data_IF_701257605148
#
_entry.id   IF_701257605148
#
_cell.length_a   1.000
_cell.length_b   1.000
_cell.length_c   1.000
_cell.angle_alpha   90.00
_cell.angle_beta   90.00
_cell.angle_gamma   90.00
#
_symmetry.space_group_name_H-M   'P 1'
#
loop_
_entity.id
_entity.type
_entity.pdbx_description
1 polymer ?
#
# COMPACT_ATOMS: atom_id res chain seq x y z
N UNK A 1 -33.14 -45.29 -25.98
CA UNK A 1 -33.27 -44.23 -24.86
C UNK A 1 -32.00 -42.98 -25.22
N UNK A 2 -32.22 -42.18 -25.86
CA UNK A 2 -30.97 -40.82 -26.12
C UNK A 2 -30.52 -40.09 -24.84
N UNK A 3 -29.32 -40.47 -24.48
CA UNK A 3 -28.79 -39.19 -23.38
C UNK A 3 -29.38 -37.61 -24.07
N UNK A 4 -30.13 -37.54 -23.53
CA UNK A 4 -30.00 -35.77 -23.39
C UNK A 4 -28.87 -35.19 -23.07
N UNK A 5 -27.55 -35.23 -23.83
CA UNK A 5 -26.22 -34.28 -23.95
C UNK A 5 -27.04 -32.83 -23.32
N UNK A 6 -27.01 -32.23 -21.99
CA UNK A 6 -27.27 -31.13 -21.54
C UNK A 6 -25.93 -30.16 -22.18
N UNK A 7 -26.44 -29.34 -23.05
CA UNK A 7 -26.00 -28.56 -23.49
C UNK A 7 -26.11 -27.42 -22.63
N UNK A 8 -25.05 -27.00 -21.37
CA UNK A 8 -25.41 -25.72 -20.39
C UNK A 8 -24.83 -25.06 -21.41
N UNK A 9 -25.70 -23.52 -22.02
CA UNK A 9 -25.27 -22.72 -22.40
C UNK A 9 -23.78 -21.79 -21.82
N UNK A 10 -22.67 -21.35 -22.97
CA UNK A 10 -22.04 -20.57 -21.84
C UNK A 10 -22.21 -19.14 -21.95
N UNK A 11 -21.31 -19.20 -21.03
CA UNK A 11 -21.22 -18.21 -19.66
C UNK A 11 -21.03 -16.65 -20.24
N UNK A 12 -22.28 -15.53 -19.79
CA UNK A 12 -21.73 -14.20 -20.69
C UNK A 12 -20.73 -14.19 -19.86
N UNK A 13 -20.00 -12.82 -20.24
CA UNK A 13 -18.95 -12.06 -19.56
C UNK A 13 -19.16 -11.45 -18.53
N UNK A 14 -20.25 -10.91 -18.24
CA UNK A 14 -20.76 -10.85 -17.04
C UNK A 14 -20.98 -11.43 -16.02
N UNK A 15 -21.39 -12.74 -16.05
CA UNK A 15 -21.39 -13.94 -15.30
C UNK A 15 -19.57 -14.38 -15.05
N UNK A 16 -18.98 -14.51 -15.71
CA UNK A 16 -17.59 -15.16 -15.45
C UNK A 16 -16.87 -14.53 -14.67
N UNK A 17 -17.14 -12.63 -14.48
CA UNK A 17 -16.46 -11.53 -13.83
C UNK A 17 -17.41 -11.75 -12.22
N UNK A 18 -19.23 -11.91 -11.87
CA UNK A 18 -19.45 -12.37 -11.27
C UNK A 18 -19.02 -13.44 -10.00
N UNK A 19 -18.84 -14.77 -11.29
CA UNK A 19 -18.36 -15.81 -10.46
C UNK A 19 -17.04 -15.63 -9.68
N UNK A 20 -16.13 -14.63 -10.78
CA UNK A 20 -14.55 -14.60 -10.25
C UNK A 20 -14.70 -14.20 -9.23
N UNK A 21 -15.29 -13.08 -9.25
CA UNK A 21 -15.52 -12.07 -7.47
C UNK A 21 -16.20 -13.04 -6.70
N UNK A 22 -16.79 -13.64 -6.85
CA UNK A 22 -17.39 -14.38 -5.77
C UNK A 22 -16.19 -15.30 -4.90
N UNK A 23 -15.89 -16.18 -5.94
CA UNK A 23 -14.88 -16.58 -5.99
C UNK A 23 -13.62 -16.33 -5.49
N UNK A 24 -12.94 -15.08 -5.53
CA UNK A 24 -12.17 -14.32 -4.09
C UNK A 24 -12.66 -14.23 -3.12
N UNK A 25 -13.94 -13.90 -2.85
CA UNK A 25 -14.40 -13.63 -1.54
C UNK A 25 -14.20 -14.91 -0.72
N UNK A 26 -14.95 -16.41 -1.43
CA UNK A 26 -14.49 -17.58 -0.47
C UNK A 26 -12.93 -17.68 -0.55
N UNK A 27 -12.28 -17.15 -1.11
CA UNK A 27 -10.65 -17.31 -0.89
C UNK A 27 -10.26 -16.30 0.41
N UNK A 28 -10.69 -15.34 0.17
CA UNK A 28 -10.44 -14.78 1.06
C UNK A 28 -11.40 -14.79 2.47
N UNK A 29 -12.06 -15.31 2.53
CA UNK A 29 -13.46 -15.67 3.79
C UNK A 29 -13.04 -16.85 4.15
N UNK A 30 -12.53 -18.01 4.16
CA UNK A 30 -11.82 -18.88 4.49
C UNK A 30 -10.29 -18.59 4.97
N UNK A 31 -9.45 -17.51 4.84
CA UNK A 31 -8.60 -17.21 5.36
C UNK A 31 -8.54 -17.47 7.17
N UNK A 32 -7.35 -18.18 7.82
CA UNK A 32 -7.94 -17.73 9.00
C UNK A 32 -7.82 -16.75 9.76
N UNK A 33 -8.36 -16.58 11.49
CA UNK A 33 -8.45 -15.85 12.02
C UNK A 33 -7.80 -15.66 13.19
N UNK A 34 -7.15 -15.10 13.66
CA UNK A 34 -6.49 -15.16 15.27
C UNK A 34 -7.41 -13.91 16.19
N UNK A 35 -7.97 -15.13 17.39
CA UNK A 35 -8.47 -14.13 18.47
C UNK A 35 -7.22 -13.41 19.25
N UNK A 36 -6.03 -13.39 18.88
CA UNK A 36 -5.02 -13.01 19.69
C UNK A 36 -5.06 -11.30 19.31
N UNK A 37 -5.83 -10.98 18.05
CA UNK A 37 -5.47 -9.58 17.78
C UNK A 37 -6.73 -9.15 17.05
N UNK A 38 -7.62 -9.62 18.54
CA UNK A 38 -9.54 -9.34 18.80
C UNK A 38 -9.01 -7.66 18.77
N UNK A 39 -7.94 -6.98 19.86
CA UNK A 39 -8.08 -5.88 20.04
C UNK A 39 -7.62 -4.86 19.10
N UNK A 40 -7.17 -5.37 18.03
CA UNK A 40 -6.47 -4.64 16.87
C UNK A 40 -7.40 -4.50 15.90
N UNK A 41 -8.67 -5.77 15.54
CA UNK A 41 -9.27 -5.99 14.96
C UNK A 41 -10.50 -4.78 14.36
N UNK A 42 -10.75 -4.27 12.78
CA UNK A 42 -12.00 -3.52 12.68
C UNK A 42 -12.47 -4.31 12.30
N UNK A 43 -13.94 -4.63 12.67
CA UNK A 43 -14.69 -5.68 12.53
C UNK A 43 -15.85 -5.81 10.89
N UNK A 44 -15.95 -4.50 10.92
CA UNK A 44 -16.46 -4.10 9.40
C UNK A 44 -16.07 -3.68 8.55
N UNK A 45 -14.36 -3.66 8.58
CA UNK A 45 -13.58 -3.95 7.27
C UNK A 45 -13.00 -4.98 6.47
N UNK A 46 -13.22 -4.96 5.30
CA UNK A 46 -13.02 -6.17 4.71
C UNK A 46 -11.74 -7.16 4.60
N UNK A 47 -11.87 -8.20 5.53
CA UNK A 47 -11.11 -9.19 5.66
C UNK A 47 -9.80 -9.08 6.64
N UNK A 48 -10.23 -7.77 7.52
CA UNK A 48 -8.99 -7.53 8.47
C UNK A 48 -8.72 -8.04 9.73
N UNK A 49 -9.22 -8.79 10.22
CA UNK A 49 -8.86 -9.84 10.62
C UNK A 49 -8.33 -11.40 10.07
N UNK A 50 -8.45 -11.15 9.13
CA UNK A 50 -7.03 -12.61 7.99
C UNK A 50 -6.14 -11.57 7.77
N UNK A 51 -5.97 -10.19 7.31
CA UNK A 51 -4.97 -9.85 7.08
C UNK A 51 -3.88 -9.74 8.67
N UNK A 52 -4.39 -9.23 9.60
CA UNK A 52 -4.00 -9.17 11.04
C UNK A 52 -3.47 -10.17 11.45
N UNK A 53 -4.08 -11.73 10.65
CA UNK A 53 -3.21 -12.79 11.14
C UNK A 53 -2.05 -13.23 10.26
N UNK A 54 -2.44 -12.79 9.13
CA UNK A 54 -1.47 -13.22 8.24
C UNK A 54 0.29 -12.26 8.07
N UNK A 55 0.13 -11.14 8.11
CA UNK A 55 1.08 -10.46 7.64
C UNK A 55 1.56 -9.71 9.31
N UNK A 56 3.17 -9.68 9.53
CA UNK A 56 3.35 -9.02 10.48
C UNK A 56 3.55 -7.59 10.60
N UNK A 57 3.96 -7.57 9.19
CA UNK A 57 3.79 -5.72 8.89
C UNK A 57 2.47 -4.89 8.86
N UNK A 58 1.60 -5.85 8.58
CA UNK A 58 0.22 -5.16 8.85
C UNK A 58 -0.72 -5.02 10.33
N UNK A 59 -0.24 -5.94 10.71
CA UNK A 59 -0.05 -5.70 12.41
C UNK A 59 0.40 -4.57 12.85
N UNK A 60 2.01 -4.33 12.67
CA UNK A 60 3.40 -3.59 13.41
C UNK A 60 2.63 -2.35 12.73
N UNK A 61 2.08 -1.84 11.36
CA UNK A 61 1.17 -0.61 11.24
C UNK A 61 0.07 -0.14 11.83
N UNK A 62 -0.51 -1.78 12.17
CA UNK A 62 -2.14 -1.01 13.06
C UNK A 62 -1.57 -0.49 14.29
N UNK A 63 -0.35 -1.85 14.95
CA UNK A 63 -0.12 -1.30 16.46
C UNK A 63 0.49 -0.01 16.59
N UNK A 64 1.33 0.56 15.99
CA UNK A 64 1.94 1.52 15.60
C UNK A 64 0.78 2.76 15.56
N UNK A 65 0.51 2.82 14.32
CA UNK A 65 -0.74 3.88 14.15
C UNK A 65 -1.60 3.98 15.48
N UNK A 66 -2.06 3.11 16.33
CA UNK A 66 -2.97 2.92 17.69
C UNK A 66 -2.58 3.52 18.73
N UNK A 67 -0.94 3.37 18.61
CA UNK A 67 -0.11 3.99 19.40
C UNK A 67 0.51 5.22 19.76
N UNK A 68 0.41 6.20 18.38
CA UNK A 68 0.40 7.00 17.88
C UNK A 68 -0.83 8.39 18.33
N UNK A 69 -2.25 7.17 18.58
CA UNK A 69 -3.51 8.18 18.98
C UNK A 69 -4.38 8.39 17.25
N UNK A 70 -3.64 7.45 16.79
CA UNK A 70 -4.23 7.32 15.14
C UNK A 70 -5.95 6.67 15.98
N UNK A 71 -7.12 6.92 15.12
CA UNK A 71 -8.23 6.33 15.70
C UNK A 71 -9.10 6.04 13.72
N UNK A 72 -10.12 5.07 13.85
CA UNK A 72 -11.07 4.58 12.80
C UNK A 72 -12.04 4.86 12.77
N UNK A 73 -13.16 5.40 12.14
CA UNK A 73 -14.28 6.16 11.91
C UNK A 73 -15.23 5.75 10.68
N UNK A 74 -16.07 4.83 10.89
CA UNK A 74 -17.10 4.01 10.29
C UNK A 74 -17.59 5.51 9.22
N UNK A 75 -17.49 5.49 7.56
CA UNK A 75 -17.85 6.30 7.06
C UNK A 75 -18.26 5.35 5.32
N UNK A 76 -19.91 6.01 4.95
CA UNK A 76 -20.16 5.65 3.87
C UNK A 76 -19.53 5.52 2.58
N UNK A 77 -19.22 6.94 2.86
CA UNK A 77 -18.20 7.38 1.61
C UNK A 77 -17.17 7.56 1.92
N UNK A 78 -15.72 6.79 2.47
CA UNK A 78 -14.77 7.28 2.51
C UNK A 78 -13.79 7.92 2.06
N UNK A 79 -13.89 7.92 0.39
CA UNK A 79 -13.50 7.19 -0.78
C UNK A 79 -12.44 8.88 -1.25
N UNK A 80 -11.37 8.93 -1.58
CA UNK A 80 -10.76 9.97 -2.29
C UNK A 80 -10.10 10.56 -0.87
N UNK A 81 -10.07 10.88 0.04
CA UNK A 81 -9.38 12.06 0.84
C UNK A 81 -7.31 11.46 0.84
N UNK A 82 -7.13 11.01 0.19
CA UNK A 82 -5.57 10.86 0.55
C UNK A 82 -4.61 11.48 -0.58
N UNK A 83 -5.36 11.43 -1.79
CA UNK A 83 -5.02 12.19 -2.73
C UNK A 83 -5.63 13.37 -3.38
N UNK A 84 -6.53 13.90 -2.71
CA UNK A 84 -7.20 15.16 -3.41
C UNK A 84 -7.51 16.35 -2.08
N UNK A 85 -7.62 15.42 -0.78
CA UNK A 85 -8.14 16.23 0.39
C UNK A 85 -6.85 16.38 1.65
N UNK A 86 -6.37 17.59 2.46
CA UNK A 86 -5.21 17.63 3.40
C UNK A 86 -5.96 16.43 4.44
N UNK A 87 -6.84 15.40 4.25
CA UNK A 87 -7.28 14.60 5.35
C UNK A 87 -6.16 13.33 5.55
N UNK A 88 -4.82 13.37 4.69
CA UNK A 88 -3.51 12.84 4.44
C UNK A 88 -2.88 12.97 6.38
N UNK A 89 -3.04 13.67 6.81
CA UNK A 89 -3.02 14.75 7.98
C UNK A 89 -2.97 14.59 9.83
N UNK A 90 -4.38 13.89 9.04
CA UNK A 90 -5.66 13.96 10.12
C UNK A 90 -5.18 12.42 10.99
N UNK A 91 -5.15 12.70 12.15
CA UNK A 91 -4.74 11.05 12.40
C UNK A 91 -6.28 10.25 12.73
N UNK A 92 -7.32 10.77 12.31
CA UNK A 92 -8.53 9.75 11.59
C UNK A 92 -8.45 8.76 10.61
N UNK A 93 -8.39 7.82 10.30
CA UNK A 93 -8.69 7.18 9.26
C UNK A 93 -10.44 6.93 9.01
N UNK A 94 -10.83 7.35 8.14
CA UNK A 94 -12.53 7.36 7.89
C UNK A 94 -12.30 6.15 6.54
N UNK A 95 -13.32 5.11 6.85
CA UNK A 95 -13.49 3.74 6.63
C UNK A 95 -14.73 3.47 5.81
N UNK A 96 -15.00 2.73 4.87
CA UNK A 96 -16.20 2.30 4.34
C UNK A 96 -16.45 0.97 5.17
N UNK A 97 -17.54 0.48 5.95
CA UNK A 97 -17.76 -0.88 6.41
C UNK A 97 -18.87 -2.02 5.85
N UNK A 98 -17.89 -2.76 4.52
CA UNK A 98 -18.54 -3.10 3.75
C UNK A 98 -18.01 -4.91 4.17
N UNK A 99 -17.74 -5.10 5.12
CA UNK A 99 -17.74 -6.43 5.38
C UNK A 99 -18.82 -7.55 4.97
N UNK A 100 -19.80 -6.98 5.81
CA UNK A 100 -21.01 -7.37 5.60
C UNK A 100 -21.71 -7.54 4.35
N UNK A 101 -21.77 -6.92 4.03
CA UNK A 101 -22.50 -6.65 2.29
C UNK A 101 -21.37 -7.21 1.18
N UNK A 102 -20.21 -7.68 1.60
CA UNK A 102 -19.67 -8.71 0.71
C UNK A 102 -19.75 -10.06 1.28
N UNK A 103 -19.68 -10.88 2.45
CA UNK A 103 -20.45 -11.79 2.56
C UNK A 103 -21.66 -12.35 2.19
N UNK A 104 -22.73 -10.71 2.34
CA UNK A 104 -24.16 -10.91 1.52
C UNK A 104 -24.11 -11.24 0.17
N UNK A 105 -23.45 -10.20 -0.63
CA UNK A 105 -23.13 -10.49 -2.13
C UNK A 105 -22.66 -12.10 -2.49
N UNK A 106 -21.60 -12.78 -1.73
CA UNK A 106 -21.12 -13.83 -2.16
C UNK A 106 -22.16 -14.96 -1.93
N UNK A 107 -23.01 -14.96 -0.92
CA UNK A 107 -23.74 -15.84 -0.48
C UNK A 107 -25.57 -15.62 -2.04
N UNK A 108 -25.79 -14.51 -1.92
CA UNK A 108 -26.96 -13.87 -2.15
C UNK A 108 -26.77 -13.34 -3.91
N UNK A 109 -26.09 -13.38 -4.25
CA UNK A 109 -25.25 -12.79 -5.73
C UNK A 109 -26.38 -12.69 -6.64
N UNK A 110 -26.54 -14.13 -6.82
CA UNK A 110 -27.85 -14.96 -7.57
C UNK A 110 -29.65 -14.28 -7.67
N UNK A 111 -29.17 -13.84 -6.52
CA UNK A 111 -31.18 -13.26 -6.30
C UNK A 111 -30.37 -11.28 -6.71
N UNK A 112 -29.49 -11.09 -6.49
CA UNK A 112 -29.59 -9.53 -7.23
C UNK A 112 -29.71 -9.36 -8.52
N UNK A 113 -30.19 -8.34 -9.19
CA UNK A 113 -30.93 -7.57 -10.17
C UNK A 113 -29.73 -7.89 -11.42
N UNK A 114 -28.85 -6.67 -11.22
CA UNK A 114 -27.72 -6.41 -11.45
C UNK A 114 -25.83 -6.81 -10.99
N UNK A 115 -25.67 -8.00 -10.30
CA UNK A 115 -25.09 -8.31 -10.10
C UNK A 115 -23.42 -7.56 -9.98
N UNK A 116 -23.32 -7.25 -11.37
CA UNK A 116 -22.19 -6.38 -11.62
C UNK A 116 -21.83 -5.03 -11.74
N UNK A 117 -23.36 -4.59 -11.81
CA UNK A 117 -23.18 -3.07 -11.04
C UNK A 117 -23.09 -3.10 -9.64
N UNK A 118 -23.58 -3.80 -8.92
CA UNK A 118 -23.74 -3.94 -7.31
C UNK A 118 -22.18 -4.30 -6.98
N UNK A 119 -21.20 -5.30 -7.76
CA UNK A 119 -19.63 -5.27 -7.33
C UNK A 119 -18.82 -4.02 -7.54
N UNK A 120 -19.36 -3.38 -9.17
CA UNK A 120 -18.87 -2.20 -8.86
C UNK A 120 -18.72 -0.95 -7.82
N UNK A 121 -20.03 -1.08 -7.12
CA UNK A 121 -20.54 -0.48 -6.31
C UNK A 121 -19.80 -0.78 -5.56
N UNK A 122 -20.06 -1.40 -5.00
CA UNK A 122 -18.95 -2.13 -3.23
C UNK A 122 -17.83 -1.74 -3.33
N UNK A 123 -16.89 -2.32 -4.90
CA UNK A 123 -15.44 -1.83 -5.05
C UNK A 123 -15.25 -0.31 -5.09
N UNK A 124 -15.88 0.85 -5.17
CA UNK A 124 -15.51 2.07 -5.16
C UNK A 124 -15.43 2.42 -4.12
N UNK A 125 -15.59 1.54 -3.02
CA UNK A 125 -15.52 2.14 -1.25
C UNK A 125 -13.97 2.16 -0.96
N UNK A 126 -13.39 0.82 -1.39
CA UNK A 126 -11.99 0.75 -1.10
C UNK A 126 -11.01 1.21 -2.39
N UNK A 127 -11.07 1.74 -3.04
CA UNK A 127 -10.06 2.47 -3.76
C UNK A 127 -8.53 2.38 -3.24
N UNK A 128 -8.64 2.99 -2.06
CA UNK A 128 -7.23 3.14 -0.91
C UNK A 128 -7.10 2.36 -0.19
N UNK A 129 -5.87 1.13 -0.26
CA UNK A 129 -6.08 0.30 1.26
C UNK A 129 -5.87 1.10 2.55
N UNK A 130 -6.71 0.84 3.37
CA UNK A 130 -5.99 1.53 4.82
C UNK A 130 -5.03 1.18 5.19
N UNK A 131 -4.29 0.13 5.28
CA UNK A 131 -3.09 -0.27 5.34
C UNK A 131 -1.71 1.01 4.98
N UNK A 132 -2.07 1.46 3.26
CA UNK A 132 -1.29 2.28 3.04
C UNK A 132 -1.80 3.78 3.74
N UNK A 133 -2.89 3.87 3.91
CA UNK A 133 -3.27 5.34 4.80
C UNK A 133 -2.76 4.99 6.18
N UNK A 134 -3.21 4.40 6.87
CA UNK A 134 -2.42 3.88 8.01
C UNK A 134 -0.73 4.03 8.12
N UNK A 135 -0.02 3.81 7.04
CA UNK A 135 1.27 3.72 6.97
C UNK A 135 2.06 5.35 6.55
N UNK A 136 1.31 6.13 5.63
CA UNK A 136 1.44 7.49 5.92
C UNK A 136 1.04 8.10 6.94
N UNK A 137 0.56 7.36 7.88
CA UNK A 137 0.55 8.54 9.34
C UNK A 137 1.28 8.10 10.20
N UNK A 138 2.32 6.95 10.31
CA UNK A 138 3.07 6.20 10.75
C UNK A 138 4.61 7.02 9.77
N UNK A 139 4.67 7.20 9.37
CA UNK A 139 5.95 7.83 8.29
C UNK A 139 6.01 8.89 9.25
N UNK A 140 5.19 9.90 8.83
CA UNK A 140 5.59 10.93 9.04
C UNK A 140 5.70 11.46 10.60
N UNK A 141 5.82 10.66 11.50
CA UNK A 141 5.79 10.62 12.83
C UNK A 141 7.38 10.02 13.21
N UNK A 142 7.60 9.23 12.47
CA UNK A 142 9.12 8.26 12.37
C UNK A 142 9.94 9.10 11.68
N UNK A 143 9.70 10.29 10.83
CA UNK A 143 10.65 10.75 9.77
C UNK A 143 10.62 11.67 10.89
N UNK A 144 12.27 12.62 10.33
CA UNK A 144 12.85 13.62 11.23
C UNK A 144 12.11 14.96 10.70
N UNK A 145 11.69 15.95 11.37
CA UNK A 145 11.11 17.35 10.88
C UNK A 145 11.67 17.39 9.44
N UNK A 146 9.94 17.65 8.42
CA UNK A 146 10.20 18.14 7.44
C UNK A 146 10.73 19.58 7.19
N UNK A 147 11.66 19.78 6.10
CA UNK A 147 12.36 20.66 5.63
C UNK A 147 11.04 22.14 5.00
N UNK A 148 11.88 23.12 5.00
CA UNK A 148 10.42 24.31 4.61
C UNK A 148 10.21 24.47 3.37
N UNK A 149 11.34 24.49 2.68
CA UNK A 149 11.35 24.80 0.99
C UNK A 149 10.51 23.62 0.25
N UNK A 150 10.10 24.58 -0.94
CA UNK A 150 9.11 24.06 -1.56
C UNK A 150 9.57 22.51 -2.42
N UNK A 151 10.72 23.08 -3.02
CA UNK A 151 11.23 21.84 -3.77
C UNK A 151 11.41 20.55 -2.59
N UNK A 152 12.89 20.87 -1.48
CA UNK A 152 13.06 20.11 -0.51
C UNK A 152 11.76 19.11 -0.19
N UNK A 153 10.66 19.89 0.49
CA UNK A 153 9.47 19.05 1.10
C UNK A 153 9.27 18.33 -0.08
N UNK A 154 8.71 18.66 -1.38
CA UNK A 154 8.48 17.69 -2.50
C UNK A 154 9.44 16.21 -2.37
N UNK A 155 10.80 16.60 -2.40
CA UNK A 155 11.73 15.45 -2.29
C UNK A 155 11.34 14.80 -1.08
N UNK A 156 10.50 14.96 0.07
CA UNK A 156 10.55 14.55 1.48
C UNK A 156 9.33 14.11 1.36
N UNK A 157 8.44 14.26 0.76
CA UNK A 157 6.99 13.95 0.29
C UNK A 157 7.05 12.60 -0.71
N UNK A 158 7.92 12.31 -0.98
CA UNK A 158 8.29 11.36 -2.28
C UNK A 158 8.80 10.27 -1.86
N UNK A 159 9.79 10.52 -0.65
CA UNK A 159 10.49 9.70 0.18
C UNK A 159 9.78 8.87 0.87
N UNK A 160 8.60 9.85 1.74
CA UNK A 160 7.88 9.27 2.38
C UNK A 160 6.86 8.61 1.53
N UNK A 161 6.42 8.64 0.56
CA UNK A 161 5.91 8.27 -0.40
C UNK A 161 6.39 6.93 -0.60
N UNK A 162 7.61 6.94 -1.13
CA UNK A 162 8.02 5.46 -1.33
C UNK A 162 8.51 4.15 -0.38
N UNK A 163 8.71 5.33 1.24
CA UNK A 163 8.17 4.10 1.99
C UNK A 163 6.96 3.49 2.54
N UNK A 164 6.12 4.39 1.97
CA UNK A 164 4.63 3.77 2.39
C UNK A 164 4.77 1.91 0.89
N UNK A 165 4.91 2.82 -0.15
CA UNK A 165 5.19 1.85 -1.15
C UNK A 165 5.46 0.69 -1.62
N UNK A 166 7.28 0.54 -0.24
CA UNK A 166 7.96 -0.13 0.25
C UNK A 166 7.03 -1.25 0.64
N UNK A 167 6.75 -0.82 1.90
CA UNK A 167 5.84 -1.55 2.83
C UNK A 167 4.53 -1.99 2.38
N UNK A 168 3.61 -1.33 1.50
CA UNK A 168 2.76 -2.00 0.79
C UNK A 168 2.94 -3.48 0.15
N UNK A 169 4.14 -3.43 -0.65
CA UNK A 169 4.91 -4.59 -1.30
C UNK A 169 5.35 -5.29 -0.50
N UNK A 170 5.84 -5.17 0.67
CA UNK A 170 6.45 -6.22 1.55
C UNK A 170 5.01 -6.99 2.55
N UNK A 171 3.65 -6.49 2.31
CA UNK A 171 2.68 -6.47 3.09
C UNK A 171 2.43 -7.80 1.74
N UNK A 172 2.30 -7.36 0.30
CA UNK A 172 1.98 -8.55 -0.96
C UNK A 172 2.74 -9.41 -0.47
N UNK A 173 3.82 -9.48 -0.23
CA UNK A 173 4.99 -10.53 -0.16
C UNK A 173 4.95 -11.52 1.12
N UNK A 174 4.40 -10.72 1.97
CA UNK A 174 4.10 -11.68 3.81
C UNK A 174 2.84 -12.34 3.15
N UNK A 175 1.71 -11.61 2.07
CA UNK A 175 0.29 -12.46 2.10
C UNK A 175 0.97 -13.48 0.94
N UNK A 176 1.59 -13.13 0.06
CA UNK A 176 2.45 -14.62 -0.58
C UNK A 176 1.59 -14.35 -2.24
N UNK A 177 1.71 -15.10 -2.91
CA UNK A 177 1.74 -15.35 -4.45
C UNK A 177 -0.40 -16.18 -4.98
N UNK A 178 -0.68 -16.65 -3.41
CA UNK A 178 -1.51 -17.38 -3.75
C UNK A 178 -2.60 -16.57 -3.52
N UNK A 179 -2.42 -15.88 -2.66
CA UNK A 179 -3.72 -14.83 -2.02
C UNK A 179 -3.48 -13.38 -2.50
N UNK A 180 -2.06 -13.00 -2.11
CA UNK A 180 -1.99 -11.31 -2.28
C UNK A 180 -2.28 -10.99 -3.46
N UNK A 181 -3.09 -11.54 -4.54
CA UNK A 181 -3.44 -11.28 -6.27
C UNK A 181 -4.85 -11.18 -5.67
N UNK A 182 -5.47 -11.90 -5.02
CA UNK A 182 -7.09 -11.75 -4.78
C UNK A 182 -7.46 -10.72 -3.50
N UNK A 183 -6.21 -10.48 -3.32
CA UNK A 183 -6.42 -9.32 -2.08
C UNK A 183 -6.36 -7.59 -2.97
N UNK A 184 -5.26 -7.74 -3.91
CA UNK A 184 -5.69 -6.87 -4.81
C UNK A 184 -6.40 -6.41 -5.79
N UNK A 185 -6.98 -7.31 -6.41
CA UNK A 185 -8.45 -7.32 -6.87
C UNK A 185 -9.45 -6.86 -5.95
N UNK A 186 -9.09 -7.17 -4.74
CA UNK A 186 -10.43 -6.93 -4.16
C UNK A 186 -10.10 -5.70 -3.32
N UNK A 187 -9.15 -5.07 -4.40
CA UNK A 187 -9.00 -3.50 -3.63
C UNK A 187 -8.49 -3.52 -1.97
N UNK A 188 -8.14 -4.73 -1.56
CA UNK A 188 -7.88 -4.60 0.37
C UNK A 188 -6.39 -4.05 0.70
N UNK A 189 -5.47 -4.33 -0.84
CA UNK A 189 -4.20 -3.87 -0.49
C UNK A 189 -3.67 -3.49 -1.75
N UNK A 190 -3.25 -2.32 -1.70
CA UNK A 190 -2.75 -1.56 -2.55
C UNK A 190 -1.98 -2.77 -4.11
N UNK A 191 -0.54 -3.68 -3.68
CA UNK A 191 -0.07 -4.35 -4.12
C UNK A 191 -0.52 -6.37 -4.49
N UNK A 192 0.08 -6.91 -5.21
CA UNK A 192 0.13 -7.60 -4.74
C UNK A 192 1.82 -8.04 -4.44
N UNK A 193 1.90 -9.72 -3.73
CA UNK A 193 3.13 -9.65 -3.87
C UNK A 193 3.63 -11.18 -3.89
N UNK A 194 4.80 -11.71 -3.58
CA UNK A 194 5.06 -12.92 -3.55
C UNK A 194 5.63 -13.35 -4.83
N UNK A 195 5.65 -13.21 -6.00
CA UNK A 195 6.30 -13.14 -7.41
C UNK A 195 8.22 -13.24 -7.03
N UNK A 196 8.52 -12.54 -6.30
CA UNK A 196 9.91 -12.86 -6.56
C UNK A 196 10.72 -13.72 -5.06
N UNK A 197 11.78 -14.13 -4.70
CA UNK A 197 11.88 -15.38 -3.62
C UNK A 197 12.80 -14.50 -2.40
N UNK A 198 12.91 -13.37 -2.84
CA UNK A 198 13.74 -12.53 -1.87
C UNK A 198 13.28 -12.51 -0.30
N UNK A 199 11.69 -12.41 0.23
CA UNK A 199 11.09 -12.26 1.56
C UNK A 199 11.71 -14.15 2.15
N UNK A 200 11.99 -14.96 1.16
CA UNK A 200 12.02 -16.40 1.62
C UNK A 200 13.59 -16.60 1.90
N UNK A 201 14.83 -15.52 1.79
CA UNK A 201 16.39 -15.41 1.83
C UNK A 201 16.13 -14.64 3.55
N UNK A 202 17.35 -14.88 3.70
CA UNK A 202 17.87 -14.20 4.74
C UNK A 202 16.99 -12.70 5.53
N UNK A 203 17.15 -12.10 6.44
CA UNK A 203 16.25 -10.99 6.81
C UNK A 203 17.43 -9.64 6.12
N UNK A 204 18.32 -10.05 6.07
CA UNK A 204 19.62 -9.28 5.43
C UNK A 204 19.48 -9.26 4.07
N UNK A 205 19.15 -9.82 3.10
CA UNK A 205 19.32 -9.88 1.27
C UNK A 205 17.63 -9.73 1.03
N UNK A 206 16.35 -9.87 2.36
CA UNK A 206 15.39 -9.13 2.09
C UNK A 206 15.06 -7.52 2.18
N UNK A 207 15.53 -6.96 3.22
CA UNK A 207 16.45 -5.83 3.73
C UNK A 207 16.86 -4.90 2.53
N UNK A 208 17.70 -5.59 2.04
CA UNK A 208 18.45 -5.19 0.52
C UNK A 208 17.68 -4.99 -0.77
N UNK A 209 16.64 -6.11 -0.86
CA UNK A 209 15.41 -5.92 -1.87
C UNK A 209 14.90 -4.96 -1.43
N UNK A 210 14.25 -4.67 -0.38
CA UNK A 210 13.38 -3.49 -0.15
C UNK A 210 13.64 -2.30 -0.11
N UNK A 211 15.06 -1.89 -0.12
CA UNK A 211 15.92 -0.80 -0.40
C UNK A 211 15.97 -0.53 -1.64
N UNK A 212 16.36 -1.73 -2.52
CA UNK A 212 16.49 -1.20 -3.92
C UNK A 212 15.10 -0.93 -4.67
N UNK A 213 13.58 -1.53 -3.57
CA UNK A 213 12.55 -1.27 -3.88
C UNK A 213 12.83 0.01 -3.41
N UNK A 214 12.97 0.80 -2.39
CA UNK A 214 12.34 1.84 -1.99
C UNK A 214 13.25 3.18 -3.00
N UNK A 215 14.63 3.18 -3.27
CA UNK A 215 15.23 3.93 -4.79
C UNK A 215 14.48 3.67 -5.63
N UNK A 216 14.58 2.38 -6.51
CA UNK A 216 13.84 2.71 -7.35
C UNK A 216 12.03 3.53 -7.33
N UNK A 217 11.57 3.46 -6.33
CA UNK A 217 10.09 4.03 -6.25
C UNK A 217 10.57 5.37 -6.20
N UNK A 218 11.24 6.07 -5.64
CA UNK A 218 11.69 7.37 -5.14
C UNK A 218 12.32 7.70 -6.96
N UNK A 219 13.56 7.30 -7.15
CA UNK A 219 13.78 7.58 -8.59
C UNK A 219 12.58 7.88 -9.53
N UNK A 220 11.71 6.91 -9.34
CA UNK A 220 10.21 7.06 -10.51
C UNK A 220 9.42 8.16 -10.02
N UNK A 221 9.45 8.55 -8.63
CA UNK A 221 8.84 9.74 -8.05
C UNK A 221 9.19 11.25 -8.51
N UNK A 222 11.04 11.00 -8.06
CA UNK A 222 11.81 12.32 -8.59
C UNK A 222 11.61 12.41 -10.43
N UNK A 223 10.90 11.61 -11.12
CA UNK A 223 10.81 12.13 -12.59
C UNK A 223 11.87 11.17 -13.19
N UNK A 224 12.77 10.06 -13.22
CA UNK A 224 14.05 9.93 -13.88
C UNK A 224 13.24 8.62 -14.61
N UNK A 225 13.53 9.16 -15.63
CA UNK A 225 13.76 8.28 -17.13
C UNK A 225 13.70 6.99 -17.12
N UNK A 226 12.65 5.70 -16.66
CA UNK A 226 12.20 4.26 -16.44
C UNK A 226 13.52 3.75 -16.74
N UNK A 227 13.76 3.90 -18.70
CA UNK A 227 14.74 3.22 -18.69
C UNK A 227 16.17 3.54 -18.11
N UNK A 228 16.30 4.63 -16.97
CA UNK A 228 17.86 4.72 -16.73
C UNK A 228 17.56 4.10 -15.20
N UNK A 229 16.54 3.90 -14.48
CA UNK A 229 16.77 3.71 -12.99
C UNK A 229 17.31 2.98 -12.93
N UNK A 230 17.32 1.39 -14.05
CA UNK A 230 18.29 0.07 -13.17
C UNK A 230 20.13 0.48 -13.41
N UNK A 231 19.92 1.34 -14.07
CA UNK A 231 21.38 1.65 -13.95
C UNK A 231 21.97 2.50 -12.72
N UNK A 232 21.19 3.40 -12.41
CA UNK A 232 20.76 4.40 -11.40
C UNK A 232 20.85 3.79 -9.81
N UNK A 233 19.94 2.51 -9.85
CA UNK A 233 20.06 1.68 -8.81
C UNK A 233 21.30 0.90 -8.50
N UNK A 234 22.24 0.25 -10.14
CA UNK A 234 23.09 -0.54 -9.81
C UNK A 234 24.38 -0.05 -9.19
N UNK A 235 24.15 1.89 -9.39
CA UNK A 235 25.42 2.94 -9.56
C UNK A 235 25.27 3.00 -7.49
N UNK A 236 24.19 3.52 -6.78
CA UNK A 236 24.11 3.53 -5.62
C UNK A 236 23.88 2.20 -4.60
N UNK A 237 23.65 1.21 -5.36
CA UNK A 237 24.11 -0.08 -4.43
C UNK A 237 24.25 -1.00 -4.92
N UNK A 238 25.49 -0.75 -4.64
CA UNK A 238 26.56 -1.76 -6.01
C UNK A 238 26.44 -3.23 -5.80
N UNK A 239 26.98 -4.48 -6.62
CA UNK A 239 26.88 -5.78 -5.98
C UNK A 239 25.96 -6.38 -5.57
N UNK A 240 24.58 -5.84 -6.25
CA UNK A 240 23.49 -6.86 -6.07
C UNK A 240 22.83 -6.57 -7.37
N UNK A 241 23.23 -6.73 -8.49
CA UNK A 241 22.49 -6.28 -9.64
C UNK A 241 21.06 -7.17 -10.44
N UNK A 242 21.20 -9.12 -9.44
CA UNK A 242 19.72 -9.39 -10.07
C UNK A 242 18.94 -8.78 -8.80
N UNK A 243 19.26 -8.52 -7.49
CA UNK A 243 18.23 -8.25 -6.87
C UNK A 243 17.44 -6.64 -7.07
N UNK A 244 18.21 -6.20 -7.69
CA UNK A 244 18.32 -4.28 -8.15
C UNK A 244 17.52 -4.71 -9.29
N UNK A 245 17.59 -5.59 -10.26
CA UNK A 245 16.96 -6.14 -11.53
C UNK A 245 15.08 -6.51 -10.98
N UNK A 246 15.39 -7.07 -10.48
CA UNK A 246 14.08 -7.75 -9.81
C UNK A 246 12.87 -6.54 -8.94
N UNK A 247 13.84 -5.77 -7.98
CA UNK A 247 13.10 -4.44 -7.42
C UNK A 247 12.93 -3.65 -8.60
N UNK A 248 13.53 -3.32 -9.22
CA UNK A 248 13.37 -1.75 -10.43
C UNK A 248 12.19 -2.14 -11.35
N UNK A 249 11.84 -3.80 -11.70
CA UNK A 249 10.95 -4.24 -12.07
C UNK A 249 9.35 -4.24 -11.84
N UNK A 250 9.47 -4.53 -10.91
CA UNK A 250 8.27 -4.24 -9.60
C UNK A 250 8.16 -2.62 -8.89
N UNK A 251 9.47 -2.10 -8.51
CA UNK A 251 9.09 -0.38 -8.36
C UNK A 251 8.63 0.32 -9.65
N UNK A 252 8.84 -0.06 -10.93
CA UNK A 252 8.42 0.48 -11.98
C UNK A 252 6.74 0.19 -12.27
N UNK A 253 6.30 -0.83 -11.64
CA UNK A 253 5.06 -0.89 -11.83
C UNK A 253 3.82 -0.09 -11.14
N UNK A 254 4.00 1.00 -10.65
CA UNK A 254 3.39 2.14 -10.27
C UNK A 254 3.05 2.91 -11.42
N UNK A 255 1.28 3.36 -10.92
CA UNK A 255 0.84 3.88 -12.18
C UNK A 255 1.40 4.99 -12.42
N UNK A 256 1.20 4.96 -13.93
CA UNK A 256 2.13 6.56 -14.70
C UNK A 256 1.30 7.76 -14.68
N UNK A 257 -0.17 7.57 -14.54
CA UNK A 257 -0.99 8.44 -13.95
C UNK A 257 -1.07 8.96 -12.19
N UNK A 258 -0.61 8.32 -11.74
CA UNK A 258 0.12 8.79 -10.16
C UNK A 258 1.37 9.36 -10.28
N UNK A 259 2.21 8.67 -10.81
CA UNK A 259 3.43 9.10 -10.88
C UNK A 259 3.90 10.33 -11.73
N UNK A 260 3.34 10.34 -12.82
CA UNK A 260 3.44 11.73 -13.42
C UNK A 260 2.50 12.96 -13.17
N UNK A 261 1.28 12.49 -12.72
CA UNK A 261 0.08 13.34 -12.98
C UNK A 261 -0.07 13.69 -11.30
N UNK A 262 -0.86 12.76 -10.80
CA UNK A 262 -1.33 12.51 -9.19
C UNK A 262 -0.33 12.90 -8.19
N UNK A 263 0.03 12.55 -8.07
CA UNK A 263 1.29 13.14 -7.21
C UNK A 263 2.10 14.10 -7.34
N UNK A 264 2.56 14.84 -8.09
CA UNK A 264 3.20 15.90 -8.58
C UNK A 264 2.31 17.38 -8.41
N UNK A 265 1.15 16.90 -8.66
CA UNK A 265 -0.11 17.92 -9.14
C UNK A 265 -0.48 17.97 -7.32
N UNK A 266 -0.83 16.82 -6.55
CA UNK A 266 -1.04 17.35 -5.07
C UNK A 266 0.08 18.27 -4.76
N UNK A 267 1.49 17.77 -4.65
CA UNK A 267 2.55 18.84 -4.48
C UNK A 267 2.36 19.90 -4.16
N UNK A 268 2.51 20.35 -5.92
CA UNK A 268 2.01 21.39 -6.17
C UNK A 268 0.92 22.31 -5.66
N UNK A 269 -0.58 21.57 -5.00
CA UNK A 269 -1.21 22.63 -4.72
C UNK A 269 -1.42 22.58 -3.12
N UNK A 270 -0.83 21.78 -2.44
CA UNK A 270 -0.71 21.42 -0.84
C UNK A 270 0.70 21.23 -0.27
N UNK A 271 1.46 21.87 -0.76
CA UNK A 271 3.03 21.90 -0.10
C UNK A 271 3.03 22.42 0.98
N UNK A 272 2.25 23.55 0.58
CA UNK A 272 2.24 24.70 2.21
C UNK A 272 1.80 24.05 3.13
N UNK A 273 0.69 23.29 3.21
CA UNK A 273 -0.25 22.41 3.74
C UNK A 273 0.36 21.68 4.76
N UNK A 274 0.88 20.93 3.69
CA UNK A 274 2.04 19.71 4.18
C UNK A 274 2.90 20.27 5.08
N UNK A 275 3.80 21.21 5.01
CA UNK A 275 5.23 22.05 5.59
C UNK A 275 4.49 21.97 6.79
N UNK A 276 3.11 23.44 6.91
CA UNK A 276 2.68 23.68 8.15
C UNK A 276 1.93 22.40 8.96
N UNK A 277 2.08 21.30 8.94
CA UNK A 277 0.91 20.06 9.19
C UNK A 277 2.39 19.18 9.79
N UNK A 278 3.07 19.11 9.09
CA UNK A 278 4.75 18.43 9.01
C UNK A 278 5.26 19.06 10.27
N UNK A 279 5.71 20.31 10.31
CA UNK A 279 6.41 21.35 11.46
C UNK A 279 5.75 21.26 13.06
N UNK A 280 4.27 21.67 12.93
CA UNK A 280 3.05 21.15 13.64
C UNK A 280 3.23 19.99 14.13
N UNK A 281 3.65 18.79 13.92
CA UNK A 281 3.50 17.17 14.55
C UNK A 281 4.58 17.49 14.85
N UNK A 282 5.76 17.57 14.57
CA UNK A 282 7.26 17.51 14.71
C UNK A 282 7.83 18.64 15.54
N UNK A 283 7.03 19.18 16.07
CA UNK A 283 7.31 20.21 17.07
C UNK A 283 8.09 20.44 18.27
N UNK A 284 8.10 18.93 18.59
CA UNK A 284 9.17 18.51 20.10
C UNK A 284 9.77 18.26 19.76
N UNK A 285 10.66 17.93 18.05
CA UNK A 285 11.78 17.01 18.23
C UNK A 285 12.86 17.47 18.12
N UNK A 286 13.61 16.73 18.64
CA UNK A 286 15.20 16.81 18.42
C UNK A 286 15.98 16.54 17.45
N UNK A 287 15.56 16.08 16.38
CA UNK A 287 16.27 15.97 15.43
C UNK A 287 16.12 17.21 14.44
N UNK A 288 17.22 17.28 13.33
CA UNK A 288 17.71 18.19 12.29
C UNK A 288 16.76 17.78 11.23
N UNK A 289 16.10 18.86 10.71
CA UNK A 289 15.08 18.57 9.47
C UNK A 289 16.06 17.80 8.30
N UNK A 290 15.10 16.74 7.18
CA UNK A 290 15.78 16.05 6.73
C UNK A 290 15.94 16.26 5.53
N UNK A 291 17.07 17.23 5.04
CA UNK A 291 17.30 17.66 3.54
C UNK A 291 17.93 16.01 2.97
N UNK A 292 17.54 15.84 1.83
CA UNK A 292 17.38 15.06 0.92
C UNK A 292 18.13 15.66 -0.61
N UNK A 293 19.22 15.08 -0.94
CA UNK A 293 19.87 15.83 -2.09
C UNK A 293 19.60 16.09 -3.50
N UNK A 294 19.97 16.84 -3.71
CA UNK A 294 19.02 17.40 -5.16
C UNK A 294 19.69 16.41 -6.19
N UNK A 295 20.35 16.25 -6.67
CA UNK A 295 20.91 14.24 -7.32
C UNK A 295 20.47 13.50 -6.45
N UNK A 296 19.36 12.98 -6.69
CA UNK A 296 19.23 11.82 -6.05
C UNK A 296 20.25 10.16 -6.43
N UNK A 297 21.26 9.99 -7.16
CA UNK A 297 21.99 9.94 -7.44
C UNK A 297 23.37 9.84 -6.04
N UNK A 298 23.03 11.20 -5.34
CA UNK A 298 23.30 11.32 -4.27
C UNK A 298 22.99 10.90 -2.98
N UNK A 299 22.41 9.79 -3.03
CA UNK A 299 21.79 9.12 -1.92
C UNK A 299 23.33 8.43 -1.27
N UNK A 300 23.61 8.55 0.05
CA UNK A 300 24.49 7.93 0.53
C UNK A 300 24.14 6.93 2.19
N UNK A 301 24.89 7.09 2.96
CA UNK A 301 24.61 5.98 4.02
C UNK A 301 23.67 6.96 5.03
N UNK A 302 23.87 7.81 5.06
CA UNK A 302 22.76 8.55 5.93
C UNK A 302 21.15 9.09 5.80
N UNK A 303 21.34 8.69 4.28
CA UNK A 303 19.57 8.85 3.94
C UNK A 303 18.91 7.55 4.19
N UNK A 304 20.10 6.96 3.68
CA UNK A 304 19.54 5.24 3.73
C UNK A 304 19.52 5.04 5.26
N UNK A 305 20.02 5.34 6.11
CA UNK A 305 19.47 5.46 8.18
C UNK A 305 18.20 5.34 7.62
N UNK A 306 17.37 6.15 7.39
CA UNK A 306 16.18 6.50 7.86
C UNK A 306 15.22 5.50 6.91
N UNK A 307 15.85 4.93 5.94
CA UNK A 307 14.76 4.15 5.48
C UNK A 307 14.70 2.47 6.58
N UNK A 308 16.06 2.09 6.88
CA UNK A 308 16.34 1.08 7.65
C UNK A 308 15.61 0.94 9.13
N UNK A 309 16.11 2.22 9.84
CA UNK A 309 14.74 2.63 10.96
C UNK A 309 13.90 2.14 10.52
N UNK A 310 13.26 2.64 9.27
CA UNK A 310 11.53 2.44 9.59
C UNK A 310 11.51 0.98 9.38
N UNK A 311 12.57 0.03 8.73
CA UNK A 311 12.59 -1.47 8.53
C UNK A 311 12.80 -2.17 9.61
N UNK A 312 13.32 -1.84 10.80
CA UNK A 312 13.20 -2.01 12.37
C UNK A 312 12.21 -1.70 12.70
N UNK A 313 11.54 -0.36 12.86
CA UNK A 313 10.29 -0.52 13.63
C UNK A 313 9.20 -1.00 13.16
N UNK A 314 9.22 -2.02 11.62
CA UNK A 314 7.89 -2.73 11.26
C UNK A 314 8.87 -4.13 11.08
N UNK A 315 10.09 -4.64 11.93
CA UNK A 315 10.36 -5.93 12.25
C UNK A 315 10.80 -6.72 10.87
N UNK A 316 10.82 -5.50 9.22
CA UNK A 316 11.54 -6.21 8.34
C UNK A 316 12.96 -6.35 8.29
#
# INVERSE_FOLDING_TARGET
>A
MAKRRSTKKPLTEAQIEVNHFVKDLQILGEQPVSRKHAKLLLEDYPFDGAMLNASAVYRKSRELYLSLGGTFTARVCSTMRSLSAQDLFKDNIEFTPTAAELVWFRDFHHEVADPLNEIQSLMRFNEISLFHEQNHRVIWRLLPPAPTEQRDISRYLNFAESLVVTLDLALGDQLGKKVSPVYERMKVIYRSGGEDTWMQKSKAEYRQYLLAMFVSTYYLLEMINPEDILKAVDYVLPGQKKRNKDAVRRGLELSELFTRVTNPLWQDRYWQTASTKLQKMHADSTEDALYLPEDPLDFEDSEFFFVYRVFDYFGL
#
